data_IF_094285032147
#
_entry.id   IF_094285032147
#
_cell.length_a   1.000
_cell.length_b   1.000
_cell.length_c   1.000
_cell.angle_alpha   90.00
_cell.angle_beta   90.00
_cell.angle_gamma   90.00
#
_symmetry.space_group_name_H-M   'P 1'
#
loop_
_entity.id
_entity.type
_entity.pdbx_description
1 polymer ?
#
# COMPACT_ATOMS: atom_id res chain seq x y z
N UNK A 1 -24.86 -33.60 -5.32
CA UNK A 1 -24.84 -31.43 -4.76
C UNK A 1 -23.59 -30.72 -4.90
N UNK A 2 -23.61 -30.42 -5.79
CA UNK A 2 -22.78 -29.77 -6.77
C UNK A 2 -23.02 -28.21 -6.22
N UNK A 3 -21.99 -28.04 -5.59
CA UNK A 3 -21.54 -26.33 -4.92
C UNK A 3 -21.56 -25.36 -5.79
N UNK A 4 -21.98 -24.84 -6.19
CA UNK A 4 -22.59 -23.42 -7.14
C UNK A 4 -20.90 -22.44 -7.03
N UNK A 5 -20.47 -22.95 -8.06
CA UNK A 5 -18.67 -22.25 -8.20
C UNK A 5 -19.17 -20.74 -7.99
N UNK A 6 -20.18 -19.82 -8.09
CA UNK A 6 -20.27 -18.77 -7.57
C UNK A 6 -20.56 -17.97 -6.42
N UNK A 7 -20.97 -19.46 -5.71
CA UNK A 7 -20.96 -19.27 -4.55
C UNK A 7 -19.38 -19.52 -3.31
N UNK A 8 -19.11 -20.55 -3.78
CA UNK A 8 -17.35 -20.00 -3.14
C UNK A 8 -16.28 -19.39 -3.51
N UNK A 9 -16.82 -18.49 -4.73
CA UNK A 9 -15.70 -17.40 -5.27
C UNK A 9 -16.41 -16.10 -3.81
N UNK A 10 -17.60 -16.22 -3.88
CA UNK A 10 -18.31 -15.43 -2.45
C UNK A 10 -18.23 -15.13 -1.53
N UNK A 11 -17.98 -16.92 -1.14
CA UNK A 11 -17.38 -17.07 0.16
C UNK A 11 -15.73 -16.79 0.39
N UNK A 12 -14.80 -17.32 -0.91
CA UNK A 12 -13.41 -16.67 -0.42
C UNK A 12 -13.49 -15.00 -0.22
N UNK A 13 -14.32 -13.95 -1.42
CA UNK A 13 -14.05 -12.83 -1.43
C UNK A 13 -14.81 -12.13 -0.03
N UNK A 14 -15.74 -12.90 0.80
CA UNK A 14 -15.75 -12.53 2.24
C UNK A 14 -15.00 -12.44 2.67
N UNK A 15 -14.49 -14.08 2.77
CA UNK A 15 -13.39 -14.57 3.69
C UNK A 15 -12.19 -13.06 3.86
N UNK A 16 -11.27 -13.49 2.66
CA UNK A 16 -10.40 -12.04 2.03
C UNK A 16 -10.84 -10.91 3.00
N UNK A 17 -11.65 -10.46 3.02
CA UNK A 17 -12.50 -9.00 2.93
C UNK A 17 -12.71 -8.95 4.63
N UNK A 18 -12.70 -10.44 4.94
CA UNK A 18 -13.05 -9.78 6.55
C UNK A 18 -11.42 -10.14 7.18
N UNK A 19 -10.25 -11.29 6.78
CA UNK A 19 -8.95 -10.81 7.10
C UNK A 19 -8.64 -9.69 6.86
N UNK A 20 -8.70 -8.54 6.05
CA UNK A 20 -8.70 -7.21 5.86
C UNK A 20 -9.30 -6.35 7.03
N UNK A 21 -10.16 -6.40 6.95
CA UNK A 21 -10.96 -5.78 8.07
C UNK A 21 -10.10 -6.08 9.45
N UNK A 22 -9.91 -7.40 10.22
CA UNK A 22 -8.82 -7.48 11.27
C UNK A 22 -7.61 -6.71 11.13
N UNK A 23 -7.11 -7.11 10.06
CA UNK A 23 -5.97 -6.44 9.63
C UNK A 23 -5.67 -4.68 9.98
N UNK A 24 -6.40 -4.17 9.28
CA UNK A 24 -7.09 -2.78 9.61
C UNK A 24 -6.74 -2.33 10.66
N UNK A 25 -8.06 -2.98 11.62
CA UNK A 25 -8.39 -3.29 12.95
C UNK A 25 -7.27 -3.06 13.83
N UNK A 26 -6.15 -4.07 13.46
CA UNK A 26 -5.45 -4.69 14.41
C UNK A 26 -4.17 -3.48 14.12
N UNK A 27 -4.01 -2.99 13.14
CA UNK A 27 -2.90 -2.17 12.55
C UNK A 27 -3.14 -0.95 13.33
N UNK A 28 -4.22 -0.03 13.44
CA UNK A 28 -4.79 0.73 13.90
C UNK A 28 -5.23 1.06 15.50
N UNK A 29 -5.41 -0.32 15.81
CA UNK A 29 -5.80 -0.45 17.39
C UNK A 29 -4.16 -0.51 18.13
N UNK A 30 -3.56 -1.56 17.63
CA UNK A 30 -2.31 -1.83 18.63
C UNK A 30 -1.22 -0.99 17.91
N UNK A 31 -0.84 -1.15 16.73
CA UNK A 31 0.48 -0.67 15.89
C UNK A 31 0.81 0.75 15.68
N UNK A 32 -0.26 0.92 15.30
CA UNK A 32 -0.23 3.11 14.96
C UNK A 32 -0.63 3.63 16.45
N UNK A 33 -1.14 2.64 17.74
CA UNK A 33 -0.73 3.11 19.41
C UNK A 33 0.12 3.22 19.90
N UNK A 34 0.83 1.91 20.03
CA UNK A 34 2.04 1.29 20.19
C UNK A 34 3.33 2.17 19.09
N UNK A 35 3.40 3.02 18.02
CA UNK A 35 4.38 3.25 17.46
C UNK A 35 4.42 4.97 17.33
N UNK A 36 5.44 5.36 17.15
CA UNK A 36 6.05 6.98 17.12
C UNK A 36 6.53 6.81 16.20
N UNK A 37 6.37 8.66 15.34
CA UNK A 37 7.58 9.06 14.65
C UNK A 37 6.98 8.39 12.64
N UNK A 38 8.38 8.05 12.53
CA UNK A 38 8.03 7.32 11.36
C UNK A 38 7.40 5.71 11.30
N UNK A 39 7.38 5.22 11.94
CA UNK A 39 6.84 4.03 12.47
C UNK A 39 5.39 4.23 12.71
N UNK A 40 4.89 5.02 12.89
CA UNK A 40 3.57 5.36 12.98
C UNK A 40 2.98 5.78 11.78
N UNK A 41 3.97 6.26 10.85
CA UNK A 41 3.86 6.92 9.54
C UNK A 41 3.45 5.70 8.39
N UNK A 42 4.42 4.49 8.94
CA UNK A 42 4.64 3.39 8.14
C UNK A 42 3.12 2.84 7.94
N UNK A 43 3.06 2.51 9.70
CA UNK A 43 1.49 1.69 10.22
C UNK A 43 0.79 2.31 9.60
N UNK A 44 0.44 3.75 9.45
CA UNK A 44 -0.86 4.55 8.47
C UNK A 44 -0.46 4.08 7.16
N UNK A 45 0.34 4.19 6.46
CA UNK A 45 0.67 4.26 5.29
C UNK A 45 0.18 2.62 4.60
N UNK A 46 -0.02 1.38 5.75
CA UNK A 46 -0.11 -0.07 5.35
C UNK A 46 -1.71 0.27 5.68
N UNK A 47 -2.20 0.88 6.77
CA UNK A 47 -3.77 0.66 7.06
C UNK A 47 -4.34 1.27 5.21
N UNK A 48 -3.66 2.51 4.62
CA UNK A 48 -4.23 3.05 4.08
C UNK A 48 -3.90 2.12 2.84
N UNK A 49 -3.56 1.08 2.58
CA UNK A 49 -3.27 0.30 1.21
C UNK A 49 -4.14 -0.74 1.43
N UNK A 50 -4.41 -1.34 3.00
CA UNK A 50 -5.65 -2.25 3.36
C UNK A 50 -6.69 -1.81 2.90
N UNK A 51 -6.95 -0.69 2.93
CA UNK A 51 -8.29 0.01 2.77
C UNK A 51 -8.58 0.18 1.61
N UNK A 52 -7.38 0.20 0.51
CA UNK A 52 -8.06 0.30 -1.26
C UNK A 52 -8.40 -0.96 -1.60
N UNK A 53 -7.74 -2.05 -1.14
CA UNK A 53 -7.90 -3.53 -1.22
C UNK A 53 -8.98 -4.01 -0.69
N UNK A 54 -9.40 -3.42 0.39
CA UNK A 54 -10.99 -4.08 0.83
C UNK A 54 -12.11 -3.39 0.01
N UNK A 55 -11.99 -2.05 -0.69
CA UNK A 55 -12.64 -1.41 -1.38
C UNK A 55 -12.91 -2.07 -3.10
N UNK A 56 -11.74 -2.76 -3.08
CA UNK A 56 -11.71 -3.35 -4.33
C UNK A 56 -12.64 -4.73 -4.67
N UNK A 57 -12.30 -5.26 -3.19
CA UNK A 57 -13.12 -6.93 -2.78
C UNK A 57 -15.06 -6.39 -2.90
N UNK A 58 -15.02 -5.26 -2.57
CA UNK A 58 -16.68 -4.78 -2.31
C UNK A 58 -16.90 -4.58 -3.64
N UNK A 59 -15.98 -3.51 -4.54
CA UNK A 59 -16.84 -2.94 -6.23
C UNK A 59 -16.89 -4.94 -7.13
N UNK A 60 -15.82 -5.92 -6.77
CA UNK A 60 -15.90 -6.68 -7.32
C UNK A 60 -16.92 -7.89 -7.09
N UNK A 61 -17.57 -7.40 -6.01
CA UNK A 61 -18.48 -8.86 -5.41
C UNK A 61 -19.81 -7.84 -6.02
N UNK A 62 -20.01 -6.27 -5.57
CA UNK A 62 -21.24 -5.53 -6.64
C UNK A 62 -21.24 -6.13 -7.75
N UNK A 63 -20.02 -6.55 -9.07
CA UNK A 63 -20.12 -6.71 -10.04
C UNK A 63 -20.64 -8.00 -10.44
N UNK A 64 -20.15 -8.95 -9.43
CA UNK A 64 -20.44 -9.80 -10.08
C UNK A 64 -21.94 -10.47 -9.57
N UNK A 65 -22.61 -9.30 -8.08
CA UNK A 65 -23.51 -9.77 -7.73
C UNK A 65 -25.04 -9.87 -8.82
N UNK A 66 -24.51 -8.78 -9.65
CA UNK A 66 -25.38 -8.19 -10.60
C UNK A 66 -25.75 -8.86 -12.15
N UNK A 67 -24.92 -10.10 -11.92
CA UNK A 67 -25.23 -11.08 -13.11
C UNK A 67 -26.94 -11.60 -13.47
N UNK A 68 -27.94 -11.50 -14.09
CA UNK A 68 -29.22 -12.30 -14.49
C UNK A 68 -28.75 -12.95 -15.73
N UNK A 69 -28.81 -14.59 -15.12
CA UNK A 69 -29.05 -16.01 -16.26
C UNK A 69 -27.55 -16.20 -17.07
N UNK A 70 -27.16 -17.23 -16.67
CA UNK A 70 -26.51 -18.36 -17.41
C UNK A 70 -27.11 -18.65 -18.62
N UNK A 71 -27.16 -17.95 -19.72
CA UNK A 71 -27.58 -18.06 -21.23
C UNK A 71 -27.23 -17.32 -22.28
N UNK A 72 -26.15 -16.95 -22.62
CA UNK A 72 -25.71 -16.11 -23.65
C UNK A 72 -24.28 -16.36 -23.62
N UNK A 73 -23.92 -17.86 -23.59
CA UNK A 73 -22.59 -18.10 -23.21
C UNK A 73 -21.20 -18.13 -24.16
N UNK A 74 -21.12 -17.42 -25.15
CA UNK A 74 -20.22 -17.17 -26.19
C UNK A 74 -19.47 -15.57 -26.18
N UNK A 75 -20.23 -14.79 -26.40
CA UNK A 75 -20.43 -13.13 -26.57
C UNK A 75 -20.40 -12.80 -25.53
N UNK A 76 -20.65 -12.75 -24.47
CA UNK A 76 -21.11 -12.29 -22.85
C UNK A 76 -19.78 -12.88 -22.17
N UNK A 77 -19.31 -14.34 -22.69
CA UNK A 77 -17.66 -14.98 -22.06
C UNK A 77 -16.75 -14.13 -22.92
N UNK A 78 -16.32 -13.92 -24.14
CA UNK A 78 -15.30 -13.02 -24.34
C UNK A 78 -15.42 -11.65 -23.98
N UNK A 79 -16.80 -11.32 -24.02
CA UNK A 79 -16.51 -9.75 -22.94
C UNK A 79 -16.46 -9.74 -21.40
N UNK A 80 -16.69 -11.05 -21.03
CA UNK A 80 -16.53 -10.96 -19.49
C UNK A 80 -14.53 -11.29 -19.64
N UNK A 81 -14.04 -12.04 -20.56
CA UNK A 81 -12.73 -12.24 -20.54
C UNK A 81 -12.38 -10.80 -20.74
N UNK A 82 -12.18 -10.17 -21.63
CA UNK A 82 -12.47 -8.77 -22.09
C UNK A 82 -12.00 -8.00 -20.83
N UNK A 83 -13.06 -7.83 -20.06
CA UNK A 83 -13.50 -7.27 -18.86
C UNK A 83 -12.64 -7.44 -17.66
N UNK A 84 -12.35 -8.87 -17.55
CA UNK A 84 -11.03 -9.28 -16.21
C UNK A 84 -9.83 -9.01 -16.88
N UNK A 85 -9.36 -9.02 -18.44
CA UNK A 85 -8.08 -8.41 -19.06
C UNK A 85 -8.05 -7.09 -18.43
N UNK A 86 -9.30 -6.11 -18.85
CA UNK A 86 -8.85 -4.69 -18.78
C UNK A 86 -9.06 -4.00 -17.07
N UNK A 87 -9.21 -4.70 -16.23
CA UNK A 87 -9.45 -5.08 -14.22
C UNK A 87 -8.03 -5.31 -14.20
N UNK A 88 -7.75 -6.53 -14.61
CA UNK A 88 -5.89 -6.68 -14.46
C UNK A 88 -5.21 -5.36 -14.83
N UNK A 89 -5.16 -4.78 -16.21
CA UNK A 89 -4.48 -3.75 -16.71
C UNK A 89 -4.44 -2.82 -15.55
N UNK A 90 -5.92 -2.40 -15.31
CA UNK A 90 -5.76 -0.89 -14.69
C UNK A 90 -5.87 -1.32 -13.27
N UNK A 91 -5.54 -2.15 -12.59
CA UNK A 91 -5.15 -2.75 -11.12
C UNK A 91 -3.74 -2.93 -11.56
N UNK A 92 -2.88 -3.50 -12.82
CA UNK A 92 -1.33 -3.37 -12.97
C UNK A 92 -0.98 -1.71 -13.16
N UNK A 93 -1.83 -1.06 -13.91
CA UNK A 93 -1.25 0.41 -13.62
C UNK A 93 -1.60 1.52 -12.00
N UNK A 94 -2.32 1.05 -11.44
CA UNK A 94 -2.38 1.64 -10.30
C UNK A 94 -1.66 1.06 -9.30
N UNK A 95 -1.12 -0.17 -9.28
CA UNK A 95 0.07 -0.37 -8.97
C UNK A 95 1.40 0.46 -9.24
N UNK A 96 1.54 0.69 -10.27
CA UNK A 96 3.04 0.61 -11.20
C UNK A 96 2.81 2.52 -10.34
N UNK A 97 1.42 3.24 -10.31
CA UNK A 97 1.16 4.76 -10.25
C UNK A 97 1.79 4.95 -9.00
N UNK A 98 1.36 4.12 -7.83
CA UNK A 98 1.78 4.18 -5.98
C UNK A 98 2.94 3.71 -5.87
N UNK A 99 3.51 2.51 -6.94
CA UNK A 99 5.13 2.19 -6.92
C UNK A 99 6.24 3.67 -7.52
N UNK A 100 5.25 4.42 -8.85
CA UNK A 100 5.92 5.35 -8.56
C UNK A 100 6.02 6.38 -7.86
N UNK A 101 5.14 7.16 -7.08
CA UNK A 101 4.68 7.80 -5.85
C UNK A 101 5.62 7.29 -4.62
N UNK A 102 5.62 5.99 -4.29
CA UNK A 102 6.78 5.48 -3.57
C UNK A 102 8.39 5.99 -4.15
N UNK A 103 8.86 5.73 -5.20
CA UNK A 103 10.17 5.93 -5.31
C UNK A 103 10.44 7.69 -5.20
N UNK A 104 9.80 8.19 -5.88
CA UNK A 104 9.79 9.77 -6.15
C UNK A 104 9.47 10.47 -4.36
N UNK A 105 8.66 9.64 -3.61
CA UNK A 105 9.05 9.74 -1.74
C UNK A 105 10.41 9.34 -1.80
N UNK A 106 10.94 8.39 -2.01
CA UNK A 106 12.02 7.63 -1.57
C UNK A 106 13.35 8.62 -1.76
N UNK A 107 13.23 9.17 -3.07
CA UNK A 107 14.22 9.98 -3.57
C UNK A 107 14.30 10.99 -3.07
N UNK A 108 13.55 11.42 -2.97
CA UNK A 108 13.49 12.72 -1.82
C UNK A 108 13.80 12.95 -0.58
N UNK A 109 13.32 11.95 0.52
CA UNK A 109 14.19 11.76 1.37
C UNK A 109 15.56 11.01 1.36
N UNK A 110 15.69 10.62 0.13
CA UNK A 110 17.24 9.96 0.39
C UNK A 110 18.47 11.60 0.07
N UNK A 111 17.65 12.53 -1.05
CA UNK A 111 18.57 13.85 -0.87
C UNK A 111 18.18 14.31 0.41
N UNK A 112 16.88 14.48 1.49
CA UNK A 112 17.09 15.16 2.49
C UNK A 112 18.14 14.28 3.28
N UNK A 113 17.97 13.41 3.53
CA UNK A 113 18.90 12.64 4.59
C UNK A 113 20.33 12.75 3.71
N UNK A 114 20.62 12.98 2.51
CA UNK A 114 22.40 13.77 2.30
C UNK A 114 22.83 14.64 2.48
N UNK A 115 21.47 16.04 2.26
CA UNK A 115 21.40 17.28 2.90
C UNK A 115 21.99 17.30 3.87
N UNK A 116 21.22 16.83 5.06
CA UNK A 116 21.42 16.82 6.65
C UNK A 116 22.56 16.09 6.86
N UNK A 117 23.18 14.81 5.85
CA UNK A 117 24.21 14.28 6.54
C UNK A 117 25.28 15.46 6.28
N UNK A 118 25.41 16.01 5.36
CA UNK A 118 26.66 16.79 5.11
C UNK A 118 26.12 17.88 5.99
N UNK A 119 25.27 18.82 6.36
CA UNK A 119 25.14 19.43 7.62
C UNK A 119 25.88 18.84 8.20
N UNK A 120 25.22 17.94 9.10
CA UNK A 120 26.02 17.28 10.29
C UNK A 120 27.54 17.33 10.14
N UNK A 121 28.18 16.65 8.95
CA UNK A 121 29.47 16.55 8.82
C UNK A 121 30.44 17.94 8.91
N UNK A 122 29.65 19.04 8.30
CA UNK A 122 30.36 20.09 8.48
C UNK A 122 30.27 21.12 9.69
N UNK A 123 29.29 20.20 10.63
CA UNK A 123 29.41 20.97 12.23
C UNK A 123 30.29 20.29 12.65
N UNK A 124 30.37 18.75 12.60
CA UNK A 124 31.20 18.19 13.22
C UNK A 124 32.87 18.79 13.33
N UNK A 125 32.76 18.84 11.31
CA UNK A 125 34.40 19.34 11.37
C UNK A 125 34.72 20.78 12.20
N UNK A 126 33.65 21.99 12.23
CA UNK A 126 33.67 23.05 12.96
C UNK A 126 34.17 23.00 14.15
N UNK A 127 33.29 22.03 14.94
CA UNK A 127 33.28 21.71 16.28
C UNK A 127 34.88 20.95 16.53
N UNK A 128 35.39 20.19 15.67
CA UNK A 128 36.93 19.96 15.58
C UNK A 128 37.42 20.62 15.17
N UNK A 129 37.34 21.64 14.57
CA UNK A 129 38.03 22.93 14.50
C UNK A 129 38.36 23.79 16.31
N UNK A 130 37.41 23.55 16.55
CA UNK A 130 37.49 24.71 17.97
C UNK A 130 37.91 24.00 19.15
N UNK A 131 38.09 22.45 19.32
CA UNK A 131 38.89 22.14 19.99
C UNK A 131 39.54 21.75 19.91
N UNK A 132 40.45 21.81 18.80
CA UNK A 132 42.30 21.80 18.22
C UNK A 132 42.62 22.97 18.78
N UNK A 133 42.08 24.18 18.43
CA UNK A 133 42.35 25.60 18.66
C UNK A 133 42.25 25.59 20.29
N UNK A 134 41.60 25.49 20.75
CA UNK A 134 41.46 25.78 22.17
C UNK A 134 42.71 24.65 23.17
N UNK A 135 43.02 23.70 22.81
CA UNK A 135 44.15 22.67 22.81
C UNK A 135 45.48 23.48 22.66
N UNK A 136 45.40 23.92 21.56
CA UNK A 136 46.73 24.48 21.11
C UNK A 136 47.42 26.39 22.26
N UNK A 137 45.88 26.83 22.14
CA UNK A 137 45.70 28.27 23.16
C UNK A 137 45.77 27.73 24.98
N UNK A 138 46.07 26.59 25.40
CA UNK A 138 46.52 26.76 26.53
C UNK A 138 47.74 25.96 27.39
#
# INVERSE_FOLDING_TARGET
MDSMPGLELFNSYEQEFNDLVISIRNALNVDAKNSVGEQRKAVLRRVERDYEEAEEIVSLVELHSDSPYQQDSDLSASTKAQQAQRERLLKANQLLESSSDRLDSSHRIALESEQLGSSILRDLRGQREQIENTRDTV
#
